data_IF_107093091518
#
_entry.id   IF_107093091518
#
_cell.length_a   1.000
_cell.length_b   1.000
_cell.length_c   1.000
_cell.angle_alpha   90.00
_cell.angle_beta   90.00
_cell.angle_gamma   90.00
#
_symmetry.space_group_name_H-M   'P 1'
#
loop_
_entity.id
_entity.type
_entity.pdbx_description
1 polymer ?
#
# COMPACT_ATOMS: atom_id res chain seq x y z
N UNK A 1 48.11 20.09 -13.94
CA UNK A 1 46.63 19.88 -14.30
C UNK A 1 45.98 21.03 -13.96
N UNK A 2 45.72 21.71 -14.78
CA UNK A 2 44.93 23.15 -14.63
C UNK A 2 43.69 23.10 -15.24
N UNK A 3 42.81 23.47 -13.59
CA UNK A 3 41.39 23.30 -13.90
C UNK A 3 40.85 24.65 -14.90
N UNK A 4 40.64 24.81 -16.07
CA UNK A 4 39.91 25.26 -16.63
C UNK A 4 38.57 26.38 -15.72
N UNK A 5 38.43 26.86 -15.49
CA UNK A 5 37.65 28.02 -15.12
C UNK A 5 36.40 28.07 -16.04
N UNK A 6 35.49 26.98 -16.34
CA UNK A 6 34.85 27.37 -17.42
C UNK A 6 33.16 28.04 -17.46
N UNK A 7 33.15 29.53 -17.36
CA UNK A 7 32.10 30.38 -16.76
C UNK A 7 30.86 29.83 -17.46
N UNK A 8 30.60 28.92 -18.12
CA UNK A 8 29.38 28.29 -18.88
C UNK A 8 28.93 27.34 -17.70
N UNK A 9 29.68 26.56 -16.99
CA UNK A 9 29.06 25.52 -15.71
C UNK A 9 28.84 25.73 -14.53
N UNK A 10 29.37 27.37 -14.40
CA UNK A 10 28.64 27.89 -12.84
C UNK A 10 27.37 28.71 -13.45
N UNK A 11 27.32 29.46 -14.71
CA UNK A 11 25.66 30.19 -15.20
C UNK A 11 24.59 28.99 -15.29
N UNK A 12 25.37 27.59 -15.52
CA UNK A 12 24.19 26.27 -16.05
C UNK A 12 23.85 26.01 -14.43
N UNK A 13 24.84 26.28 -13.49
CA UNK A 13 24.07 25.29 -11.87
C UNK A 13 23.80 26.56 -11.03
N UNK A 14 23.80 28.14 -11.74
CA UNK A 14 23.10 29.27 -11.30
C UNK A 14 21.65 29.00 -11.62
N UNK A 15 20.92 28.84 -12.94
CA UNK A 15 20.23 28.89 -13.82
C UNK A 15 19.06 27.32 -12.77
N UNK A 16 19.95 26.92 -12.30
CA UNK A 16 19.02 25.24 -12.17
C UNK A 16 18.66 25.79 -11.14
N UNK A 17 19.50 26.17 -9.71
CA UNK A 17 18.98 27.06 -8.46
C UNK A 17 17.88 27.81 -8.89
N UNK A 18 18.27 28.57 -9.60
CA UNK A 18 16.65 29.36 -9.57
C UNK A 18 15.17 28.82 -9.87
N UNK A 19 15.56 27.96 -11.15
CA UNK A 19 14.25 26.86 -11.34
C UNK A 19 13.96 26.48 -10.24
N UNK A 20 14.66 25.68 -9.28
CA UNK A 20 13.87 24.88 -7.97
C UNK A 20 13.69 25.61 -7.25
N UNK A 21 13.42 27.14 -6.83
CA UNK A 21 13.15 28.13 -5.99
C UNK A 21 11.63 28.73 -6.02
N UNK A 22 11.58 28.21 -7.58
CA UNK A 22 9.70 29.15 -8.37
C UNK A 22 9.21 27.82 -7.98
N UNK A 23 9.91 26.34 -8.24
CA UNK A 23 8.78 25.07 -7.87
C UNK A 23 8.51 25.00 -6.89
N UNK A 24 9.13 25.49 -5.51
CA UNK A 24 8.90 25.52 -3.94
C UNK A 24 7.41 26.12 -3.61
N UNK A 25 7.02 27.04 -4.58
CA UNK A 25 5.82 28.31 -3.42
C UNK A 25 4.51 27.59 -4.21
N UNK A 26 4.01 26.40 -4.32
CA UNK A 26 2.64 26.37 -4.94
C UNK A 26 2.19 25.13 -4.13
N UNK A 27 3.26 24.35 -3.41
CA UNK A 27 2.61 22.86 -2.13
C UNK A 27 1.86 23.49 -1.32
N UNK A 28 0.38 23.42 -1.92
CA UNK A 28 -0.38 23.06 -0.69
C UNK A 28 -0.37 21.56 -0.60
N UNK A 29 0.23 21.48 1.09
CA UNK A 29 0.17 19.86 1.17
C UNK A 29 -0.66 19.30 0.95
N UNK A 30 -0.08 18.13 -0.10
CA UNK A 30 -1.34 16.93 -0.45
C UNK A 30 -1.82 15.96 0.23
N UNK A 31 -0.99 16.06 2.18
CA UNK A 31 -1.17 15.29 2.58
C UNK A 31 -2.62 15.75 4.00
N UNK A 32 -3.01 16.98 4.16
CA UNK A 32 -3.83 17.64 4.97
C UNK A 32 -5.41 17.28 4.66
N UNK A 33 -5.41 15.63 4.19
CA UNK A 33 -7.05 15.94 4.32
C UNK A 33 -7.92 16.10 5.39
N UNK A 34 -8.71 16.89 4.90
CA UNK A 34 -9.66 17.37 5.98
C UNK A 34 -10.62 16.25 6.44
N UNK A 35 -10.27 16.39 8.22
CA UNK A 35 -10.84 14.73 8.95
C UNK A 35 -12.68 14.71 8.78
N UNK A 36 -13.49 16.18 8.76
CA UNK A 36 -14.42 16.00 8.31
C UNK A 36 -14.91 15.42 7.21
N UNK A 37 -14.63 15.91 5.84
CA UNK A 37 -14.43 15.10 4.36
C UNK A 37 -14.31 13.35 4.50
N UNK A 38 -13.19 13.01 5.04
CA UNK A 38 -13.28 11.60 5.19
C UNK A 38 -14.02 10.72 6.21
N UNK A 39 -14.96 11.87 7.19
CA UNK A 39 -15.92 11.16 8.21
C UNK A 39 -16.99 10.50 7.18
N UNK A 40 -17.46 12.08 6.72
CA UNK A 40 -18.54 11.61 5.65
C UNK A 40 -18.22 10.68 4.87
N UNK A 41 -17.08 10.72 3.76
CA UNK A 41 -16.73 9.56 3.12
C UNK A 41 -17.46 8.24 3.67
N UNK A 42 -17.15 7.93 4.82
CA UNK A 42 -16.93 6.70 5.35
C UNK A 42 -18.68 6.44 5.80
N UNK A 43 -19.41 7.57 6.27
CA UNK A 43 -20.30 7.38 6.76
C UNK A 43 -21.75 7.40 5.62
N UNK A 44 -21.07 7.72 4.82
CA UNK A 44 -21.74 7.91 3.00
C UNK A 44 -21.84 6.46 2.95
N UNK A 45 -20.22 5.64 3.43
CA UNK A 45 -20.16 4.40 2.48
C UNK A 45 -20.61 2.87 3.44
N UNK A 46 -21.06 3.29 4.44
CA UNK A 46 -21.43 2.48 5.62
C UNK A 46 -23.24 2.59 5.16
N UNK A 47 -23.69 4.17 5.41
CA UNK A 47 -25.20 3.78 5.34
C UNK A 47 -25.64 3.29 3.62
N UNK A 48 -24.88 3.30 2.39
CA UNK A 48 -25.41 2.82 1.36
C UNK A 48 -24.76 1.10 1.71
N UNK A 49 -24.28 0.90 1.99
CA UNK A 49 -23.88 -0.78 2.57
C UNK A 49 -25.14 -0.99 3.18
N UNK A 50 -25.71 -0.64 4.79
CA UNK A 50 -26.46 -0.57 5.50
C UNK A 50 -28.38 -0.72 4.46
N UNK A 51 -28.39 0.30 3.35
CA UNK A 51 -29.72 0.66 3.12
C UNK A 51 -30.18 -0.38 2.02
N UNK A 52 -29.00 -1.89 1.64
CA UNK A 52 -28.93 -2.54 0.80
C UNK A 52 -28.66 -3.96 0.99
N UNK A 53 -29.09 -3.93 2.05
CA UNK A 53 -29.29 -5.68 3.01
C UNK A 53 -30.51 -6.48 2.87
N UNK A 54 -31.06 -5.82 1.76
CA UNK A 54 -32.54 -6.38 1.93
C UNK A 54 -32.86 -7.13 1.31
N UNK A 55 -31.82 -8.66 1.74
CA UNK A 55 -32.48 -10.02 1.14
C UNK A 55 -31.64 -10.89 2.07
N UNK A 56 -32.06 -12.19 2.15
CA UNK A 56 -31.14 -12.90 2.63
C UNK A 56 -30.57 -14.09 1.94
N UNK A 57 -30.96 -13.23 0.31
CA UNK A 57 -30.00 -13.53 -1.24
C UNK A 57 -28.97 -12.91 -1.39
N UNK A 58 -28.82 -11.35 -0.61
CA UNK A 58 -27.50 -10.51 -0.95
C UNK A 58 -26.29 -11.12 -0.10
N UNK A 59 -25.06 -10.85 -1.05
CA UNK A 59 -23.91 -11.55 -0.13
C UNK A 59 -23.78 -9.99 0.88
N UNK A 60 -24.43 -8.97 1.05
CA UNK A 60 -23.82 -7.61 1.75
C UNK A 60 -24.05 -8.01 3.41
N UNK A 61 -23.09 -7.82 3.81
CA UNK A 61 -23.43 -7.70 5.50
C UNK A 61 -23.67 -6.54 6.31
N UNK A 62 -23.58 -5.64 5.31
CA UNK A 62 -23.60 -3.88 5.62
C UNK A 62 -22.04 -3.35 6.33
N UNK A 63 -21.08 -4.36 6.06
CA UNK A 63 -19.56 -3.83 6.20
C UNK A 63 -19.09 -3.11 4.61
N UNK A 64 -18.78 -2.31 4.08
CA UNK A 64 -18.36 -1.89 3.50
C UNK A 64 -17.48 -2.26 3.06
N UNK A 65 -16.18 -2.42 3.73
CA UNK A 65 -15.21 -3.14 3.31
C UNK A 65 -15.02 -4.41 2.98
N UNK A 66 -15.66 -5.43 3.66
CA UNK A 66 -16.36 -6.56 3.32
C UNK A 66 -16.60 -6.86 2.59
N UNK A 67 -18.22 -6.25 2.24
CA UNK A 67 -18.81 -5.95 1.26
C UNK A 67 -18.26 -6.32 -0.26
N UNK A 68 -16.91 -5.74 -0.63
CA UNK A 68 -16.38 -5.06 -1.19
C UNK A 68 -15.37 -6.51 -1.85
N UNK A 69 -14.90 -7.33 -0.85
CA UNK A 69 -14.06 -8.26 -1.41
C UNK A 69 -14.78 -9.55 -1.46
N UNK A 70 -15.14 -10.05 0.07
CA UNK A 70 -16.23 -11.09 0.27
C UNK A 70 -17.36 -11.39 -1.35
N UNK A 71 -17.66 -10.48 -1.32
CA UNK A 71 -18.74 -10.66 -2.36
C UNK A 71 -18.37 -10.65 -3.74
N UNK A 72 -17.03 -10.59 -3.84
CA UNK A 72 -16.25 -11.23 -5.49
C UNK A 72 -16.38 -12.58 -5.10
N UNK A 73 -16.92 -13.93 -5.70
CA UNK A 73 -16.54 -15.22 -6.12
C UNK A 73 -15.40 -15.89 -6.39
N UNK A 74 -14.84 -15.00 -6.86
CA UNK A 74 -13.22 -15.05 -7.04
C UNK A 74 -11.94 -14.92 -6.77
N UNK A 75 -12.78 -13.65 -4.89
CA UNK A 75 -11.70 -13.58 -4.50
C UNK A 75 -10.49 -13.92 -4.48
N UNK A 76 -9.99 -15.08 -4.43
CA UNK A 76 -9.25 -16.03 -3.85
C UNK A 76 -7.96 -16.14 -5.13
N UNK A 77 -8.65 -15.78 -6.64
CA UNK A 77 -7.92 -15.68 -7.40
C UNK A 77 -7.64 -13.95 -8.09
N UNK A 78 -8.58 -12.97 -7.24
CA UNK A 78 -7.91 -11.58 -7.22
C UNK A 78 -7.64 -11.11 -5.78
N UNK A 79 -6.69 -12.01 -5.54
CA UNK A 79 -6.45 -11.56 -3.97
C UNK A 79 -6.02 -10.09 -3.70
N UNK A 80 -5.97 -9.33 -4.89
CA UNK A 80 -5.04 -8.32 -4.60
C UNK A 80 -5.81 -6.63 -4.74
N UNK A 81 -6.98 -7.02 -5.30
CA UNK A 81 -8.55 -6.75 -4.98
C UNK A 81 -8.96 -5.52 -3.42
N UNK A 82 -8.39 -6.59 -3.31
CA UNK A 82 -8.21 -6.41 -1.53
C UNK A 82 -7.86 -4.75 -1.66
N UNK A 83 -6.76 -4.65 -1.93
CA UNK A 83 -6.30 -2.95 -1.86
C UNK A 83 -7.26 -2.01 -2.35
N UNK A 84 -8.53 -2.51 -2.96
CA UNK A 84 -9.06 -0.80 -3.39
C UNK A 84 -10.34 -0.84 -2.24
N UNK A 85 -10.18 -2.07 -1.67
CA UNK A 85 -11.64 -1.60 -0.30
C UNK A 85 -11.53 -1.10 0.83
N UNK A 86 -10.33 -0.07 0.85
CA UNK A 86 -10.29 0.78 2.03
C UNK A 86 -10.66 1.24 2.03
N UNK A 87 -11.24 2.67 3.08
CA UNK A 87 -11.93 3.46 3.14
C UNK A 87 -11.62 4.29 4.46
N UNK A 88 -11.87 5.38 4.44
CA UNK A 88 -11.13 6.56 5.80
C UNK A 88 -9.81 7.02 5.39
N UNK A 89 -9.20 7.04 6.78
CA UNK A 89 -7.73 7.76 6.83
C UNK A 89 -6.84 6.51 5.93
N UNK A 90 -7.32 5.47 5.83
CA UNK A 90 -5.85 4.26 5.10
C UNK A 90 -6.03 4.03 3.90
N UNK A 91 -7.21 4.80 3.36
CA UNK A 91 -7.88 4.38 1.82
C UNK A 91 -6.85 4.15 0.69
N UNK A 92 -6.03 4.81 0.74
CA UNK A 92 -5.24 5.02 0.05
C UNK A 92 -3.80 3.78 -0.14
N UNK A 93 -3.77 3.24 0.86
CA UNK A 93 -3.18 1.80 1.55
C UNK A 93 -3.49 0.77 0.48
N UNK A 94 -1.86 0.48 -0.48
CA UNK A 94 -2.01 -0.45 -1.95
C UNK A 94 -0.96 -1.61 -1.07
N UNK A 95 -0.31 -1.59 -0.44
CA UNK A 95 0.53 -2.92 0.21
C UNK A 95 0.91 -3.33 -0.67
N UNK A 96 1.22 -4.44 -0.96
CA UNK A 96 1.86 -5.14 -2.04
C UNK A 96 1.32 -5.48 -3.30
N UNK A 97 -0.30 -4.45 -3.69
CA UNK A 97 -0.84 -4.90 -5.00
C UNK A 97 0.06 -4.58 -6.06
N UNK A 98 -0.06 -5.00 -6.94
CA UNK A 98 0.80 -4.84 -8.45
C UNK A 98 2.72 -5.74 -8.14
N UNK A 99 2.44 -6.19 -6.78
CA UNK A 99 3.49 -6.94 -6.84
C UNK A 99 3.59 -8.42 -6.99
N UNK A 100 4.47 -9.43 -7.10
CA UNK A 100 4.36 -10.75 -7.21
C UNK A 100 4.06 -11.56 -5.92
N UNK A 101 3.33 -12.70 -5.90
CA UNK A 101 3.40 -12.93 -5.26
C UNK A 101 3.99 -14.08 -4.55
N UNK A 102 4.02 -14.08 -2.76
CA UNK A 102 5.15 -14.66 -2.52
C UNK A 102 4.48 -15.69 -1.53
N UNK A 103 4.98 -16.81 -1.68
CA UNK A 103 4.38 -17.96 -1.20
C UNK A 103 5.17 -18.06 0.22
N UNK A 104 4.74 -18.21 1.60
CA UNK A 104 5.04 -18.58 2.75
C UNK A 104 5.34 -20.10 2.94
N UNK A 105 6.10 -20.93 2.98
CA UNK A 105 6.50 -22.78 2.59
C UNK A 105 7.29 -22.78 4.50
N UNK A 106 8.27 -22.29 4.94
CA UNK A 106 9.08 -22.67 5.46
C UNK A 106 8.66 -22.00 7.12
N UNK A 107 7.89 -22.45 8.02
CA UNK A 107 7.64 -21.62 9.21
C UNK A 107 9.23 -21.35 10.15
N UNK A 108 9.73 -22.26 10.25
CA UNK A 108 11.41 -22.79 10.78
C UNK A 108 12.49 -21.52 10.65
N UNK A 109 13.52 -21.73 11.10
CA UNK A 109 14.78 -21.08 10.80
C UNK A 109 14.56 -19.61 10.62
N UNK A 110 14.11 -18.94 11.80
CA UNK A 110 14.04 -16.96 11.81
C UNK A 110 15.31 -16.90 11.82
N UNK A 111 16.02 -16.20 11.11
CA UNK A 111 17.34 -15.79 11.05
C UNK A 111 17.04 -14.26 10.57
N UNK A 112 17.39 -13.50 11.71
CA UNK A 112 17.00 -12.06 11.55
C UNK A 112 18.04 -11.03 10.45
N UNK A 113 19.31 -12.17 10.66
CA UNK A 113 20.53 -11.57 9.78
C UNK A 113 20.46 -12.05 8.46
N UNK A 114 20.39 -13.42 7.95
CA UNK A 114 20.26 -13.82 6.68
C UNK A 114 18.69 -14.81 6.63
N UNK A 115 18.00 -14.52 6.67
CA UNK A 115 16.32 -14.85 6.23
C UNK A 115 16.57 -15.73 4.92
N UNK A 116 15.98 -16.75 4.94
CA UNK A 116 16.21 -18.24 4.00
C UNK A 116 14.92 -17.32 3.30
N UNK A 117 14.54 -17.70 1.72
CA UNK A 117 13.80 -17.58 0.71
C UNK A 117 12.57 -19.13 1.34
N UNK A 118 11.17 -18.51 1.53
CA UNK A 118 10.02 -19.50 1.96
C UNK A 118 9.69 -19.15 3.28
N UNK A 119 10.59 -18.18 3.80
CA UNK A 119 10.49 -17.55 5.34
C UNK A 119 9.48 -16.58 4.98
N UNK A 120 8.84 -16.38 6.17
CA UNK A 120 8.04 -14.95 6.32
C UNK A 120 9.04 -13.62 6.40
N UNK A 121 9.97 -13.84 6.96
CA UNK A 121 11.03 -12.67 7.32
C UNK A 121 12.07 -12.44 5.74
N UNK A 122 11.78 -13.46 4.97
CA UNK A 122 12.52 -13.39 4.05
C UNK A 122 11.91 -12.55 3.13
N UNK A 123 10.25 -12.91 2.62
CA UNK A 123 9.68 -11.71 1.92
C UNK A 123 9.40 -10.54 2.28
N UNK A 124 9.29 -9.97 4.14
CA UNK A 124 8.92 -8.75 4.20
C UNK A 124 10.56 -7.85 4.27
N UNK A 125 11.24 -8.60 3.92
CA UNK A 125 12.55 -7.79 4.06
C UNK A 125 12.69 -7.21 2.70
N UNK A 126 12.21 -7.99 1.35
CA UNK A 126 12.54 -7.38 -0.13
C UNK A 126 11.99 -5.97 -0.34
N UNK A 127 12.69 -5.06 -1.04
CA UNK A 127 12.48 -3.71 -1.47
C UNK A 127 11.76 -4.00 -2.76
N UNK A 128 10.85 -4.71 -3.49
CA UNK A 128 10.10 -5.09 -4.44
C UNK A 128 9.02 -4.93 -3.61
N UNK A 129 7.39 -4.23 -4.03
CA UNK A 129 6.68 -5.39 -3.41
C UNK A 129 6.01 -6.77 -3.53
N UNK A 130 5.42 -7.29 -2.41
CA UNK A 130 4.87 -8.47 -2.13
C UNK A 130 3.48 -8.65 -1.88
N UNK A 131 2.78 -9.68 -2.90
CA UNK A 131 1.49 -10.36 -1.52
C UNK A 131 1.58 -11.55 -1.18
N UNK A 132 2.25 -11.49 -0.16
CA UNK A 132 2.50 -12.30 0.94
C UNK A 132 1.67 -12.89 1.29
N UNK A 133 1.62 -14.76 0.99
CA UNK A 133 0.26 -15.62 1.76
C UNK A 133 1.88 -16.89 2.13
N UNK A 134 0.08 -17.65 3.12
CA UNK A 134 0.85 -18.62 3.61
C UNK A 134 0.64 -19.87 2.66
N UNK A 135 1.24 -20.49 2.62
CA UNK A 135 0.52 -22.51 1.95
C UNK A 135 -0.27 -23.40 2.82
N UNK A 136 0.22 -23.00 4.05
CA UNK A 136 -0.64 -23.65 5.17
C UNK A 136 -0.87 -23.22 5.99
N UNK A 137 -1.57 -23.45 7.43
CA UNK A 137 -1.59 -23.34 8.68
C UNK A 137 -0.06 -23.07 9.11
N UNK A 138 0.53 -22.36 10.18
CA UNK A 138 1.91 -22.58 10.35
C UNK A 138 1.73 -21.53 11.85
N UNK A 139 2.86 -21.85 12.90
CA UNK A 139 3.36 -21.28 13.76
C UNK A 139 4.37 -20.89 13.39
N UNK A 140 4.74 -19.79 13.20
CA UNK A 140 6.08 -18.86 13.12
C UNK A 140 6.31 -18.05 14.37
N UNK A 141 7.64 -18.49 14.99
CA UNK A 141 8.37 -18.27 16.07
C UNK A 141 9.76 -17.60 15.62
N UNK A 142 9.37 -15.59 15.76
CA UNK A 142 10.23 -14.86 15.65
C UNK A 142 10.86 -15.14 16.84
N UNK A 143 12.75 -14.89 16.27
CA UNK A 143 13.73 -14.22 17.37
C UNK A 143 13.67 -13.14 17.08
N UNK A 144 14.14 -12.44 18.08
CA UNK A 144 14.36 -10.79 18.47
C UNK A 144 15.69 -10.61 17.92
#
# INVERSE_FOLDING_TARGET
ISYSHNPFVWTFIYLLSIATTIAISSGSSPYAQDPNLVVDEVNRSVFNASRRSLAYLSCRTGNPIDDCWRCDPNWETNRQRLADCAIGFGKNAIGGRDGRIYVVTDPSNDDPVNPRPGTLRHAVTQEEPLWIIFKRDMVIRLKK
#
